data_IF_408932339558
#
_entry.id   IF_408932339558
#
_cell.length_a   1.000
_cell.length_b   1.000
_cell.length_c   1.000
_cell.angle_alpha   90.00
_cell.angle_beta   90.00
_cell.angle_gamma   90.00
#
_symmetry.space_group_name_H-M   'P 1'
#
loop_
_entity.id
_entity.type
_entity.pdbx_description
1 polymer ?
#
# COMPACT_ATOMS: atom_id res chain seq x y z
N UNK A 1 -0.70 -4.39 -12.85
CA UNK A 1 -1.58 -4.84 -11.37
C UNK A 1 -1.64 -5.83 -11.48
N UNK A 2 -1.18 -6.81 -10.73
CA UNK A 2 -2.28 -8.05 -10.23
C UNK A 2 -3.16 -7.78 -9.35
N UNK A 3 -4.46 -7.72 -9.69
CA UNK A 3 -5.75 -7.38 -9.56
C UNK A 3 -6.25 -8.32 -8.11
N UNK A 4 -5.39 -10.16 -8.51
CA UNK A 4 -6.13 -11.07 -7.96
C UNK A 4 -5.14 -10.46 -6.27
N UNK A 5 -4.05 -10.66 -6.43
CA UNK A 5 -3.37 -10.00 -5.12
C UNK A 5 -4.27 -9.11 -4.10
N UNK A 6 -4.65 -7.63 -5.18
CA UNK A 6 -5.45 -7.02 -4.63
C UNK A 6 -6.51 -7.76 -4.01
N UNK A 7 -7.06 -8.37 -4.57
CA UNK A 7 -8.53 -8.91 -3.76
C UNK A 7 -8.44 -9.50 -2.75
N UNK A 8 -7.15 -10.45 -3.02
CA UNK A 8 -6.75 -11.62 -1.63
C UNK A 8 -6.50 -10.71 -0.41
N UNK A 9 -5.48 -9.59 -0.35
CA UNK A 9 -5.19 -8.89 0.96
C UNK A 9 -6.59 -8.45 0.88
N UNK A 10 -7.59 -7.62 0.46
CA UNK A 10 -8.73 -6.93 0.98
C UNK A 10 -9.53 -8.01 1.28
N UNK A 11 -9.76 -9.47 0.65
CA UNK A 11 -10.29 -10.24 1.95
C UNK A 11 -9.84 -10.87 2.90
N UNK A 12 -8.13 -10.45 3.00
CA UNK A 12 -7.86 -10.97 4.09
C UNK A 12 -8.39 -9.92 5.23
N UNK A 13 -7.62 -8.40 5.25
CA UNK A 13 -8.07 -7.37 5.76
C UNK A 13 -9.80 -7.34 6.04
N UNK A 14 -10.66 -7.84 4.98
CA UNK A 14 -12.14 -7.33 5.85
C UNK A 14 -12.62 -8.60 6.47
N UNK A 15 -11.93 -9.87 6.32
CA UNK A 15 -11.85 -10.81 7.52
C UNK A 15 -11.28 -10.69 9.29
N UNK A 16 -10.07 -9.37 8.94
CA UNK A 16 -9.89 -8.88 10.00
C UNK A 16 -10.70 -7.74 10.65
N UNK A 17 -11.33 -7.61 10.33
CA UNK A 17 -12.50 -6.62 10.73
C UNK A 17 -12.28 -4.77 10.42
N UNK A 18 -11.29 -5.01 8.88
CA UNK A 18 -11.45 -3.51 8.17
C UNK A 18 -12.27 -3.88 7.38
N UNK A 19 -12.56 -2.18 7.24
CA UNK A 19 -13.23 -1.58 5.64
C UNK A 19 -12.70 -1.03 4.47
N UNK A 20 -12.91 -0.86 3.36
CA UNK A 20 -12.67 0.15 2.69
C UNK A 20 -12.35 1.61 2.94
N UNK A 21 -11.23 2.49 2.71
CA UNK A 21 -11.52 3.53 2.92
C UNK A 21 -11.45 4.79 1.70
N UNK A 22 -12.59 5.60 1.27
CA UNK A 22 -12.40 6.31 0.21
C UNK A 22 -11.55 6.84 0.19
N UNK A 23 -10.46 7.49 1.19
CA UNK A 23 -9.33 8.20 1.42
C UNK A 23 -8.17 7.54 1.71
N UNK A 24 -6.98 7.82 1.28
CA UNK A 24 -5.96 7.81 2.59
C UNK A 24 -5.88 8.24 3.58
N UNK A 25 -6.58 9.53 3.96
CA UNK A 25 -6.64 10.20 5.32
C UNK A 25 -7.67 9.98 6.16
N UNK A 26 -8.43 8.92 5.22
CA UNK A 26 -9.38 8.10 6.70
C UNK A 26 -8.88 6.79 6.47
N UNK A 27 -7.86 5.95 6.48
CA UNK A 27 -7.25 4.84 6.79
C UNK A 27 -6.65 4.51 8.03
N UNK A 28 -6.49 3.70 8.60
CA UNK A 28 -5.71 3.00 9.23
C UNK A 28 -4.82 2.36 8.97
N UNK A 29 -5.28 1.38 7.90
CA UNK A 29 -3.65 0.97 6.69
C UNK A 29 -3.85 1.16 5.34
N UNK A 30 -2.86 1.06 5.10
CA UNK A 30 -2.69 1.52 3.67
C UNK A 30 -1.59 0.24 3.12
N UNK A 31 -1.55 -0.26 2.27
CA UNK A 31 -0.82 -0.99 1.76
C UNK A 31 -0.77 -1.26 -0.03
N UNK A 32 0.45 -0.79 -0.65
CA UNK A 32 1.08 -0.45 -2.04
C UNK A 32 1.05 -1.76 -2.18
N UNK A 33 0.49 -2.34 -3.31
CA UNK A 33 0.92 -3.54 -3.89
C UNK A 33 1.20 -2.85 -5.04
N UNK A 34 3.04 -3.17 -5.19
CA UNK A 34 3.73 -2.97 -6.54
C UNK A 34 3.53 -4.58 -7.46
N UNK A 35 4.37 -4.39 -8.69
CA UNK A 35 4.50 -5.15 -9.61
C UNK A 35 5.42 -4.69 -10.38
N UNK A 36 6.44 -3.66 -10.20
CA UNK A 36 7.38 -3.34 -11.09
C UNK A 36 8.25 -4.67 -10.71
N UNK A 37 8.84 -5.32 -12.33
CA UNK A 37 9.29 -5.82 -13.04
C UNK A 37 10.64 -4.69 -13.49
N UNK A 38 9.75 -3.81 -13.57
CA UNK A 38 10.68 -2.46 -14.92
C UNK A 38 10.74 -1.09 -14.16
N UNK A 39 12.19 -0.87 -14.54
CA UNK A 39 12.33 0.76 -13.58
C UNK A 39 11.89 1.66 -13.45
N UNK A 40 11.07 1.88 -15.08
CA UNK A 40 10.01 3.26 -14.61
C UNK A 40 8.66 3.06 -14.00
N UNK A 41 8.17 2.55 -13.25
CA UNK A 41 7.53 1.74 -12.33
C UNK A 41 7.77 2.09 -10.88
N UNK A 42 9.31 1.95 -10.41
CA UNK A 42 9.69 2.37 -9.44
C UNK A 42 9.21 3.63 -9.26
N UNK A 43 10.31 4.31 -9.99
CA UNK A 43 9.93 6.40 -9.37
C UNK A 43 8.85 6.40 -9.17
N UNK A 44 7.50 5.63 -9.45
CA UNK A 44 6.67 5.90 -9.36
C UNK A 44 5.77 5.75 -8.07
N UNK A 45 6.45 4.34 -7.89
CA UNK A 45 6.22 3.80 -6.13
C UNK A 45 7.15 4.19 -5.79
N UNK A 46 8.09 5.03 -5.61
CA UNK A 46 9.00 5.93 -4.67
C UNK A 46 8.09 7.33 -4.53
N UNK A 47 7.81 7.77 -5.22
CA UNK A 47 6.74 8.92 -5.12
C UNK A 47 5.34 8.96 -4.38
N UNK A 48 4.88 7.63 -4.77
CA UNK A 48 3.55 7.63 -4.03
C UNK A 48 3.95 6.66 -2.46
N UNK A 49 5.14 6.66 -1.83
CA UNK A 49 5.38 6.54 -1.12
C UNK A 49 5.78 7.16 -0.38
N UNK A 50 6.24 8.07 -0.47
CA UNK A 50 6.90 9.68 -0.35
C UNK A 50 5.52 10.67 0.38
N UNK A 51 4.75 10.48 -0.80
CA UNK A 51 3.32 11.18 -0.09
C UNK A 51 2.73 10.10 0.76
N UNK A 52 2.32 9.17 1.20
CA UNK A 52 2.25 8.41 1.53
C UNK A 52 2.81 8.56 3.54
N UNK A 53 4.22 8.66 3.12
CA UNK A 53 5.08 8.57 4.11
C UNK A 53 5.11 10.11 4.93
N UNK A 54 4.41 10.81 3.94
CA UNK A 54 3.88 12.36 4.68
C UNK A 54 2.76 12.37 5.82
N UNK A 55 1.90 11.66 5.21
CA UNK A 55 0.54 11.24 6.17
C UNK A 55 0.62 10.49 7.37
N UNK A 56 1.91 9.22 6.86
CA UNK A 56 2.27 8.53 8.36
C UNK A 56 2.91 9.69 9.37
N UNK A 57 3.76 10.49 8.77
CA UNK A 57 4.15 11.59 9.86
C UNK A 57 3.45 12.24 10.82
N UNK A 58 2.51 12.56 10.07
CA UNK A 58 0.99 13.48 10.95
C UNK A 58 0.26 12.68 11.46
N UNK A 59 0.15 11.27 11.44
CA UNK A 59 -0.45 10.07 12.00
C UNK A 59 0.41 8.53 12.25
N UNK A 60 1.00 8.92 13.13
CA UNK A 60 2.06 7.73 13.75
C UNK A 60 1.40 6.66 13.92
N UNK A 61 -0.15 6.72 14.01
CA UNK A 61 -0.92 5.70 14.22
C UNK A 61 -1.19 4.53 12.95
N UNK A 62 -1.12 5.36 12.04
CA UNK A 62 -1.38 4.72 10.30
C UNK A 62 -0.40 3.71 10.24
N UNK A 63 -0.85 2.49 9.85
CA UNK A 63 0.22 1.48 9.49
C UNK A 63 0.21 1.43 7.70
N UNK A 64 1.95 1.71 7.43
CA UNK A 64 1.50 1.77 6.21
C UNK A 64 2.67 0.83 5.42
N UNK A 65 2.71 0.06 4.79
CA UNK A 65 3.07 -1.49 3.82
C UNK A 65 3.11 -1.28 2.39
N UNK A 66 4.40 -1.96 2.14
CA UNK A 66 4.52 -2.15 0.30
C UNK A 66 4.56 -3.42 0.43
N UNK A 67 3.56 -4.11 -0.39
CA UNK A 67 3.37 -5.47 -1.33
C UNK A 67 4.17 -5.73 -2.57
N UNK A 68 4.07 -6.85 -2.94
CA UNK A 68 4.82 -7.05 -3.96
C UNK A 68 6.69 -7.62 -4.37
N UNK A 69 6.62 -7.30 -5.71
CA UNK A 69 7.84 -7.49 -6.19
C UNK A 69 9.28 -6.85 -5.41
N UNK A 70 8.63 -5.40 -5.65
CA UNK A 70 9.82 -5.07 -4.84
C UNK A 70 9.96 -4.33 -3.20
N UNK A 71 8.72 -5.06 -2.87
CA UNK A 71 8.79 -5.27 -1.38
C UNK A 71 9.82 -6.47 -1.13
N UNK A 72 10.30 -7.59 -2.04
CA UNK A 72 11.30 -9.01 -1.95
C UNK A 72 12.47 -8.44 -2.23
N UNK A 73 12.88 -7.07 -3.69
CA UNK A 73 14.21 -6.93 -3.68
C UNK A 73 14.82 -5.86 -2.66
N UNK A 74 16.15 -6.32 -1.85
CA UNK A 74 16.90 -5.36 -0.60
C UNK A 74 18.14 -5.50 -1.38
#
# INVERSE_FOLDING_TARGET
MNIADSQLVTAVLRRAGFASAARPEDADVILLNTCAIREHAEERVLGRLSDLARLKHRRPELRLGLLGCMAQHN
#
